data_IF_428559854626
#
_entry.id   IF_428559854626
#
_cell.length_a   1.000
_cell.length_b   1.000
_cell.length_c   1.000
_cell.angle_alpha   90.00
_cell.angle_beta   90.00
_cell.angle_gamma   90.00
#
_symmetry.space_group_name_H-M   'P 1'
#
loop_
_entity.id
_entity.type
_entity.pdbx_description
1 polymer ?
#
# COMPACT_ATOMS: atom_id res chain seq x y z
N UNK A 1 -35.99 31.88 73.84
CA UNK A 1 -36.72 31.35 72.15
C UNK A 1 -36.41 31.68 71.47
N UNK A 2 -35.73 31.50 70.33
CA UNK A 2 -34.99 32.48 69.21
C UNK A 2 -35.64 31.04 67.97
N UNK A 3 -36.71 31.08 67.52
CA UNK A 3 -36.53 29.90 66.14
C UNK A 3 -36.31 30.93 65.22
N UNK A 4 -34.66 29.97 64.36
CA UNK A 4 -33.91 30.20 63.38
C UNK A 4 -34.91 29.78 62.40
N UNK A 5 -35.06 30.33 60.96
CA UNK A 5 -35.86 29.60 59.89
C UNK A 5 -34.39 29.68 59.04
N UNK A 6 -33.91 28.42 58.16
CA UNK A 6 -33.36 28.53 57.35
C UNK A 6 -34.05 27.88 55.80
N UNK A 7 -34.20 28.84 55.33
CA UNK A 7 -34.23 28.95 54.09
C UNK A 7 -33.43 28.25 53.10
N UNK A 8 -34.04 27.10 52.81
CA UNK A 8 -33.20 26.07 51.52
C UNK A 8 -33.14 26.35 50.00
N UNK A 9 -32.74 27.27 49.74
CA UNK A 9 -32.59 27.54 48.18
C UNK A 9 -32.35 26.51 47.09
N UNK A 10 -33.24 25.83 46.54
CA UNK A 10 -33.30 25.22 45.43
C UNK A 10 -32.76 26.14 44.12
N UNK A 11 -31.31 25.81 43.84
CA UNK A 11 -31.23 26.07 42.49
C UNK A 11 -31.20 25.58 41.33
N UNK A 12 -31.82 25.19 40.95
CA UNK A 12 -32.48 24.34 39.64
C UNK A 12 -31.87 24.75 38.55
N UNK A 13 -30.74 24.17 38.24
CA UNK A 13 -29.77 23.84 37.13
C UNK A 13 -31.05 23.65 35.88
N UNK A 14 -31.32 24.39 35.16
CA UNK A 14 -31.67 24.40 33.62
C UNK A 14 -30.42 23.64 32.61
N UNK A 15 -30.34 22.21 32.34
CA UNK A 15 -29.88 21.18 31.47
C UNK A 15 -30.44 22.04 29.71
N UNK A 16 -29.29 22.80 29.32
CA UNK A 16 -29.55 22.90 27.64
C UNK A 16 -29.64 21.70 26.84
N UNK A 17 -30.76 22.22 26.21
CA UNK A 17 -30.73 20.64 25.40
C UNK A 17 -30.18 21.57 23.97
N UNK A 18 -29.28 21.40 23.42
CA UNK A 18 -28.54 21.81 22.17
C UNK A 18 -27.32 21.71 22.13
N UNK A 19 -26.64 20.69 21.99
CA UNK A 19 -25.30 20.46 21.19
C UNK A 19 -25.49 19.20 20.92
N UNK A 20 -26.26 19.55 20.02
CA UNK A 20 -25.76 18.41 18.94
C UNK A 20 -24.71 18.28 17.95
N UNK A 21 -23.58 17.10 18.21
CA UNK A 21 -22.20 17.20 17.80
C UNK A 21 -22.54 17.01 16.76
N UNK A 22 -22.86 18.47 15.62
CA UNK A 22 -22.95 18.33 14.42
C UNK A 22 -21.88 17.61 13.55
N UNK A 23 -21.39 16.88 13.44
CA UNK A 23 -19.93 16.40 12.69
C UNK A 23 -20.21 17.73 11.66
N UNK A 24 -18.66 18.03 11.10
CA UNK A 24 -18.87 18.63 9.68
C UNK A 24 -19.06 18.03 8.43
N UNK A 25 -20.32 18.71 7.91
CA UNK A 25 -21.10 18.26 6.77
C UNK A 25 -20.47 17.99 5.77
N UNK A 26 -19.20 18.32 5.50
CA UNK A 26 -18.01 18.42 4.80
C UNK A 26 -17.62 17.09 4.12
N UNK A 27 -17.19 16.23 5.52
CA UNK A 27 -16.10 15.13 5.39
C UNK A 27 -16.97 13.61 5.22
N UNK A 28 -18.66 13.78 5.21
CA UNK A 28 -19.15 12.78 5.22
C UNK A 28 -19.68 11.68 4.30
N UNK A 29 -19.33 12.78 2.73
CA UNK A 29 -19.97 12.39 1.54
C UNK A 29 -18.58 12.43 0.35
N UNK A 30 -17.70 12.70 0.74
CA UNK A 30 -16.68 11.88 -0.82
C UNK A 30 -16.31 10.86 -0.78
N UNK A 31 -17.04 10.55 -2.15
CA UNK A 31 -16.82 9.51 -2.89
C UNK A 31 -15.19 9.07 -3.10
N UNK A 32 -15.21 7.74 -3.52
CA UNK A 32 -13.54 7.80 -3.41
C UNK A 32 -12.90 7.98 -4.57
N UNK A 33 -11.77 8.39 -5.24
CA UNK A 33 -11.55 9.29 -6.03
C UNK A 33 -11.00 7.90 -7.09
N UNK A 34 -11.40 8.16 -8.12
CA UNK A 34 -11.19 7.81 -9.45
C UNK A 34 -9.59 7.10 -10.35
N UNK A 35 -9.13 6.07 -10.04
CA UNK A 35 -7.79 5.37 -10.31
C UNK A 35 -7.65 5.39 -11.87
N UNK A 36 -8.52 5.93 -12.86
CA UNK A 36 -8.36 6.16 -14.48
C UNK A 36 -7.65 7.00 -15.04
N UNK A 37 -7.03 7.84 -14.62
CA UNK A 37 -5.66 8.59 -14.73
C UNK A 37 -4.19 7.61 -14.31
N UNK A 38 -4.19 6.87 -13.35
CA UNK A 38 -3.27 6.31 -12.80
C UNK A 38 -2.98 5.47 -14.19
N UNK A 39 -4.50 4.71 -13.85
CA UNK A 39 -4.62 3.00 -14.94
C UNK A 39 -3.53 3.56 -16.51
N UNK A 40 -4.50 4.64 -16.93
CA UNK A 40 -3.67 4.71 -18.42
C UNK A 40 -2.26 5.18 -18.50
N UNK A 41 -1.80 5.61 -17.29
CA UNK A 41 -0.49 6.03 -17.65
C UNK A 41 0.34 4.64 -17.07
N UNK A 42 -0.19 3.67 -16.44
CA UNK A 42 0.36 2.68 -16.21
C UNK A 42 0.55 1.16 -17.65
N UNK A 43 -0.85 1.52 -18.38
CA UNK A 43 -1.11 0.77 -19.40
C UNK A 43 0.04 1.85 -20.42
N UNK A 44 0.83 3.05 -20.41
CA UNK A 44 1.50 3.46 -21.45
C UNK A 44 3.12 3.35 -21.44
N UNK A 45 2.92 3.41 -19.81
CA UNK A 45 4.23 3.48 -19.61
C UNK A 45 4.68 2.24 -18.68
N UNK A 46 4.09 0.73 -18.24
CA UNK A 46 4.74 -0.20 -17.87
C UNK A 46 4.67 -1.44 -18.99
N UNK A 47 5.41 -2.20 -19.01
CA UNK A 47 5.33 -3.44 -19.74
C UNK A 47 4.30 -4.61 -19.31
N UNK A 48 3.97 -5.98 -19.92
CA UNK A 48 3.13 -6.65 -19.09
C UNK A 48 4.17 -7.88 -18.19
N UNK A 49 5.87 -7.16 -18.13
CA UNK A 49 6.81 -8.11 -17.58
C UNK A 49 7.45 -6.55 -16.22
N UNK A 50 6.54 -5.81 -15.95
CA UNK A 50 6.60 -4.88 -15.30
C UNK A 50 7.59 -4.10 -15.17
N UNK A 51 8.56 -3.96 -16.44
CA UNK A 51 9.46 -3.27 -16.45
C UNK A 51 8.79 -1.26 -17.30
N UNK A 52 8.95 -0.47 -16.38
CA UNK A 52 8.89 0.73 -16.62
C UNK A 52 9.76 1.95 -17.24
N UNK A 53 8.99 2.36 -17.85
CA UNK A 53 9.50 3.57 -18.97
C UNK A 53 10.00 4.74 -18.15
N UNK A 54 10.53 5.06 -16.99
CA UNK A 54 10.54 6.61 -16.51
C UNK A 54 10.57 7.37 -17.08
N UNK A 55 11.36 7.46 -18.17
CA UNK A 55 11.59 8.62 -19.33
C UNK A 55 10.15 8.92 -20.28
N UNK A 56 9.30 7.87 -20.40
CA UNK A 56 8.28 8.18 -21.01
C UNK A 56 7.26 8.68 -19.53
N UNK A 57 7.15 8.27 -18.37
CA UNK A 57 6.69 8.42 -17.41
C UNK A 57 6.76 10.46 -16.87
N UNK A 58 8.00 10.31 -17.90
CA UNK A 58 8.43 12.38 -17.50
C UNK A 58 7.94 12.92 -18.20
N UNK A 59 7.21 12.51 -19.21
CA UNK A 59 6.44 13.16 -20.66
C UNK A 59 5.13 13.64 -19.97
N UNK A 60 4.41 12.76 -19.49
CA UNK A 60 2.97 12.48 -18.66
C UNK A 60 3.33 13.09 -17.28
N UNK A 61 4.64 13.75 -16.47
CA UNK A 61 4.73 14.18 -15.00
C UNK A 61 3.43 14.31 -14.24
N UNK A 62 3.23 15.78 -15.16
CA UNK A 62 1.98 16.40 -14.88
C UNK A 62 0.71 15.76 -14.45
N UNK A 63 0.27 14.93 -14.92
CA UNK A 63 -1.09 13.98 -14.93
C UNK A 63 -0.82 12.98 -13.54
N UNK A 64 0.56 12.76 -14.02
CA UNK A 64 0.73 12.01 -12.43
C UNK A 64 0.65 12.68 -11.09
N UNK A 65 1.05 13.82 -11.46
CA UNK A 65 1.30 14.80 -9.75
C UNK A 65 -0.39 15.06 -9.47
N UNK A 66 -0.78 15.23 -10.60
CA UNK A 66 -2.01 16.11 -10.36
C UNK A 66 -3.11 14.44 -9.66
N UNK A 67 -3.13 13.51 -10.70
CA UNK A 67 -3.43 12.62 -9.75
C UNK A 67 -3.16 12.04 -8.24
N UNK A 68 -2.00 12.50 -7.77
CA UNK A 68 -1.41 12.19 -6.75
C UNK A 68 -2.31 13.48 -5.35
N UNK A 69 -2.28 14.78 -6.27
CA UNK A 69 -3.24 15.56 -5.43
C UNK A 69 -4.68 15.03 -5.25
N UNK A 70 -5.19 14.84 -6.50
CA UNK A 70 -6.53 14.16 -6.30
C UNK A 70 -6.42 13.16 -4.84
N UNK A 71 -6.23 12.05 -5.05
CA UNK A 71 -5.73 11.26 -3.61
C UNK A 71 -5.55 12.06 -2.37
N UNK A 72 -4.37 12.99 -2.25
CA UNK A 72 -4.38 14.52 -1.98
C UNK A 72 -5.07 14.35 -0.67
N UNK A 73 -6.18 15.14 -1.78
CA UNK A 73 -7.72 15.80 -1.38
C UNK A 73 -8.58 14.74 -1.01
N UNK A 74 -8.80 13.99 -1.13
CA UNK A 74 -9.62 12.71 -1.37
C UNK A 74 -9.30 11.43 -0.24
N UNK A 75 -8.76 11.79 1.23
CA UNK A 75 -8.44 11.00 2.31
C UNK A 75 -9.14 9.88 2.39
N UNK A 76 -9.04 8.73 2.92
CA UNK A 76 -10.10 7.24 3.31
C UNK A 76 -11.06 8.11 4.44
N UNK A 77 -12.63 7.62 4.46
CA UNK A 77 -13.51 7.80 5.20
C UNK A 77 -13.99 6.59 6.08
N UNK A 78 -14.40 6.65 6.90
CA UNK A 78 -15.20 5.31 7.56
C UNK A 78 -15.96 4.71 7.05
N UNK A 79 -16.65 5.45 5.81
CA UNK A 79 -17.61 5.23 5.11
C UNK A 79 -17.35 4.10 3.67
N UNK A 80 -16.10 4.38 3.14
CA UNK A 80 -15.52 3.11 2.08
C UNK A 80 -15.40 1.82 2.50
N UNK A 81 -15.42 0.97 1.91
CA UNK A 81 -15.48 -0.59 1.73
C UNK A 81 -13.34 -0.87 1.90
N UNK A 82 -13.11 -1.79 2.73
CA UNK A 82 -11.93 -2.15 2.99
C UNK A 82 -11.17 -2.13 1.69
N UNK A 83 -11.89 -2.89 0.46
CA UNK A 83 -11.35 -3.18 -0.61
C UNK A 83 -10.79 -1.41 -1.51
N UNK A 84 -11.63 -0.79 -1.47
CA UNK A 84 -11.55 0.82 -2.20
C UNK A 84 -10.48 1.53 -1.47
N UNK A 85 -10.21 1.14 0.40
CA UNK A 85 -9.10 1.85 0.65
C UNK A 85 -8.30 1.18 0.72
N UNK A 86 -8.00 -0.31 0.88
CA UNK A 86 -6.93 -1.22 0.06
C UNK A 86 -6.30 -0.55 -1.59
N UNK A 87 -7.57 -0.60 -2.01
CA UNK A 87 -6.83 0.22 -3.68
C UNK A 87 -6.14 1.08 -3.63
N UNK A 88 -6.78 2.27 -2.85
CA UNK A 88 -6.58 3.77 -2.69
C UNK A 88 -4.63 3.81 -2.38
N UNK A 89 -4.77 2.74 -1.29
CA UNK A 89 -3.25 2.77 -0.40
C UNK A 89 -2.04 2.55 -1.36
N UNK A 90 -2.41 1.38 -2.02
CA UNK A 90 -1.82 0.74 -3.11
C UNK A 90 -1.22 1.33 -4.56
N UNK A 91 -2.22 1.73 -4.65
CA UNK A 91 -1.99 2.79 -5.81
C UNK A 91 -1.38 4.00 -5.44
N UNK A 92 -1.63 4.75 -4.44
CA UNK A 92 -0.93 5.98 -3.60
C UNK A 92 0.24 5.83 -3.65
N UNK A 93 0.69 4.41 -3.41
CA UNK A 93 1.92 3.86 -2.72
C UNK A 93 2.98 3.87 -4.44
N UNK A 94 2.83 3.31 -5.30
CA UNK A 94 2.91 3.01 -6.73
C UNK A 94 3.49 4.11 -6.96
N UNK A 95 2.03 5.00 -7.37
CA UNK A 95 2.33 6.41 -8.17
C UNK A 95 3.00 7.44 -7.70
N UNK A 96 3.40 7.16 -5.93
CA UNK A 96 4.62 8.15 -5.38
C UNK A 96 5.95 7.37 -5.53
N UNK A 97 5.57 5.98 -5.49
CA UNK A 97 7.25 5.72 -5.69
C UNK A 97 7.76 6.23 -6.89
N UNK A 98 6.93 6.03 -8.21
CA UNK A 98 7.13 6.73 -9.68
C UNK A 98 7.35 7.69 -9.58
N UNK A 99 6.52 8.48 -8.91
CA UNK A 99 6.99 10.10 -8.90
C UNK A 99 8.58 10.45 -8.28
N UNK A 100 8.69 9.42 -6.68
CA UNK A 100 10.58 10.04 -6.36
C UNK A 100 11.31 9.55 -7.57
N UNK A 101 10.74 8.17 -7.87
CA UNK A 101 11.74 8.34 -8.99
C UNK A 101 12.25 8.87 -10.18
N UNK A 102 11.05 9.58 -11.02
CA UNK A 102 11.18 10.92 -11.65
C UNK A 102 11.83 12.23 -11.17
N UNK A 103 11.60 12.34 -9.89
CA UNK A 103 12.56 13.45 -9.11
C UNK A 103 13.70 13.52 -9.08
N UNK A 104 14.36 12.29 -9.27
CA UNK A 104 15.81 11.68 -9.11
C UNK A 104 16.57 11.22 -10.41
N UNK A 105 15.89 11.43 -11.45
CA UNK A 105 16.13 10.34 -12.84
C UNK A 105 17.02 11.10 -12.93
N UNK A 106 18.19 10.67 -13.88
CA UNK A 106 18.80 9.13 -14.11
C UNK A 106 19.28 8.89 -12.63
N UNK A 107 18.91 7.71 -12.08
CA UNK A 107 19.48 7.24 -11.15
C UNK A 107 19.44 5.21 -11.55
N UNK A 108 20.91 4.53 -11.01
CA UNK A 108 20.70 3.12 -10.94
C UNK A 108 20.08 2.59 -9.99
N UNK A 109 19.30 3.51 -8.39
CA UNK A 109 19.01 2.34 -7.84
C UNK A 109 18.12 3.62 -7.12
N UNK A 110 16.97 2.90 -6.14
CA UNK A 110 15.97 3.78 -4.98
C UNK A 110 16.73 4.00 -3.99
N UNK A 111 17.99 3.30 -4.02
CA UNK A 111 18.69 3.37 -3.05
C UNK A 111 19.36 4.99 -2.80
N UNK A 112 19.96 5.40 -3.74
CA UNK A 112 20.74 6.42 -4.55
C UNK A 112 19.92 7.64 -3.63
N UNK A 113 18.39 7.59 -3.62
CA UNK A 113 17.88 8.31 -2.84
C UNK A 113 17.75 8.69 -1.78
N UNK A 114 18.29 10.14 -0.45
CA UNK A 114 18.48 9.93 0.50
C UNK A 114 17.06 9.88 1.22
N UNK A 115 17.10 8.53 2.10
CA UNK A 115 16.16 8.03 2.86
C UNK A 115 14.84 8.05 1.66
N UNK A 116 14.49 7.09 1.27
CA UNK A 116 14.07 7.55 0.21
C UNK A 116 12.20 6.87 0.55
N UNK A 117 12.28 6.16 1.27
CA UNK A 117 10.69 5.42 2.45
C UNK A 117 10.80 6.21 3.64
N UNK A 118 11.73 7.04 4.27
CA UNK A 118 11.17 7.90 5.73
C UNK A 118 10.93 9.27 5.27
N UNK A 119 11.47 9.84 4.37
CA UNK A 119 10.69 11.44 4.15
C UNK A 119 9.14 11.59 3.94
N UNK A 120 8.33 12.28 4.86
CA UNK A 120 7.14 12.67 4.65
C UNK A 120 7.51 13.50 2.88
N UNK A 121 6.97 12.88 2.27
CA UNK A 121 6.58 13.22 0.96
C UNK A 121 5.07 13.58 0.20
N UNK A 122 4.09 12.42 1.01
CA UNK A 122 2.98 12.38 0.47
C UNK A 122 1.87 13.26 1.41
N UNK A 123 0.81 13.90 0.77
CA UNK A 123 0.01 14.75 1.34
C UNK A 123 -0.98 13.87 1.59
N UNK A 124 -1.91 13.55 2.35
CA UNK A 124 -3.11 12.87 2.55
C UNK A 124 -3.98 13.75 3.63
N UNK A 125 -5.29 14.46 3.17
CA UNK A 125 -5.74 15.59 4.42
C UNK A 125 -4.86 16.45 4.23
N UNK A 126 -4.91 17.07 5.72
CA UNK A 126 -3.60 17.84 6.43
C UNK A 126 -2.57 16.82 7.18
N UNK A 127 -2.25 15.58 6.23
CA UNK A 127 -1.25 14.91 7.30
C UNK A 127 0.00 14.96 5.92
N UNK A 128 0.69 14.84 6.19
CA UNK A 128 1.94 14.27 5.53
C UNK A 128 2.90 12.63 5.43
N UNK A 129 2.40 11.96 4.77
CA UNK A 129 3.08 10.76 4.80
C UNK A 129 4.26 10.38 4.22
N UNK A 130 5.55 9.31 4.92
CA UNK A 130 6.20 8.54 3.73
C UNK A 130 5.86 7.44 3.26
N UNK A 131 7.03 6.53 2.52
CA UNK A 131 5.95 5.48 1.76
C UNK A 131 6.31 4.57 2.71
N UNK A 132 7.58 4.65 3.87
CA UNK A 132 7.55 3.61 4.97
C UNK A 132 6.45 4.04 5.69
N UNK A 133 6.07 5.27 6.26
CA UNK A 133 4.70 4.48 6.68
C UNK A 133 3.36 4.53 6.23
N UNK A 134 3.25 4.92 5.25
CA UNK A 134 1.80 3.89 4.37
C UNK A 134 1.98 2.29 4.36
N UNK A 135 3.14 1.92 3.97
CA UNK A 135 3.08 0.71 3.69
C UNK A 135 3.02 -0.17 5.49
N UNK A 136 4.02 0.13 7.07
CA UNK A 136 4.01 -0.31 7.60
C UNK A 136 2.66 0.61 8.45
N UNK A 137 2.35 1.33 9.19
CA UNK A 137 1.10 1.59 9.71
C UNK A 137 0.07 1.71 9.19
N UNK A 138 -0.39 1.95 7.85
CA UNK A 138 -1.47 1.44 6.88
C UNK A 138 -1.43 -0.03 6.20
N UNK A 139 -1.13 -0.09 5.12
CA UNK A 139 -1.37 -1.31 4.25
C UNK A 139 -0.85 -2.46 5.05
N UNK A 140 0.08 -2.96 5.75
CA UNK A 140 0.33 -4.02 6.66
C UNK A 140 -0.54 -4.13 7.90
N UNK A 141 -0.75 -3.18 8.82
CA UNK A 141 -2.05 -2.95 9.19
C UNK A 141 -3.29 -3.62 9.02
N UNK A 142 -3.80 -3.54 8.06
CA UNK A 142 -4.65 -3.68 6.59
C UNK A 142 -5.04 -5.71 7.22
N UNK A 143 -3.57 -6.10 7.29
CA UNK A 143 -3.82 -7.61 7.42
C UNK A 143 -3.70 -8.43 6.55
N UNK A 144 -3.56 -7.93 5.55
CA UNK A 144 -3.12 -8.65 3.87
C UNK A 144 -2.18 -8.73 3.28
N UNK A 145 -1.56 -9.72 3.60
CA UNK A 145 -0.30 -10.29 3.38
C UNK A 145 0.04 -10.14 1.75
N UNK A 146 -1.07 -9.88 1.15
CA UNK A 146 -0.63 -9.77 -0.36
C UNK A 146 -0.39 -8.28 -1.17
N UNK A 147 -0.09 -7.85 -0.35
CA UNK A 147 0.08 -6.30 -0.71
C UNK A 147 1.53 -6.19 -0.01
N UNK A 148 2.46 -6.89 0.24
CA UNK A 148 3.48 -7.06 -0.65
C UNK A 148 3.96 -7.46 -1.45
N UNK A 149 3.15 -8.06 -2.60
CA UNK A 149 3.33 -8.09 -3.79
C UNK A 149 2.70 -7.34 -4.75
N UNK A 150 1.72 -6.06 -4.24
CA UNK A 150 0.93 -5.05 -4.82
C UNK A 150 1.81 -3.82 -4.41
N UNK A 151 2.30 -3.91 -3.79
CA UNK A 151 3.24 -2.39 -3.91
C UNK A 151 4.75 -2.59 -4.22
N UNK A 152 5.48 -1.76 -5.08
CA UNK A 152 6.76 -1.72 -6.35
C UNK A 152 7.64 -1.11 -5.61
N UNK A 153 8.60 -0.89 -4.92
CA UNK A 153 9.67 -0.31 -4.65
C UNK A 153 10.73 0.01 -5.84
N UNK A 154 10.18 0.11 -7.27
CA UNK A 154 11.08 0.28 -8.20
C UNK A 154 12.59 -0.57 -8.08
N UNK A 155 12.39 -1.49 -7.53
CA UNK A 155 13.63 -2.16 -7.71
C UNK A 155 13.60 -3.76 -8.51
N UNK A 156 14.61 -4.09 -9.35
CA UNK A 156 14.63 -5.78 -10.01
C UNK A 156 14.24 -6.68 -9.62
N UNK A 157 14.53 -6.96 -7.97
CA UNK A 157 13.77 -7.99 -7.40
C UNK A 157 12.83 -7.67 -5.93
N UNK A 158 11.93 -6.52 -6.24
CA UNK A 158 10.57 -5.78 -6.31
C UNK A 158 9.56 -6.87 -7.04
N UNK A 159 8.00 -6.95 -6.22
CA UNK A 159 7.11 -7.34 -7.13
C UNK A 159 7.14 -6.78 -8.63
N UNK A 160 6.18 -7.02 -9.81
CA UNK A 160 6.28 -6.07 -10.73
C UNK A 160 5.37 -5.15 -10.47
N UNK A 161 5.27 -3.95 -11.18
CA UNK A 161 4.36 -2.89 -11.04
C UNK A 161 2.99 -3.59 -12.26
N UNK A 162 2.00 -3.76 -11.79
CA UNK A 162 1.31 -4.04 -13.06
C UNK A 162 0.81 -2.80 -13.83
N UNK A 163 0.80 -3.17 -14.92
CA UNK A 163 0.07 -2.13 -15.75
C UNK A 163 -0.98 -1.79 -15.91
N UNK A 164 -1.74 -1.97 -14.45
CA UNK A 164 -3.25 -1.62 -14.24
C UNK A 164 -3.17 -1.26 -12.86
N UNK A 165 -4.29 -0.06 -12.48
CA UNK A 165 -4.44 0.18 -11.41
C UNK A 165 -5.31 -0.61 -10.59
N UNK A 166 -4.87 -0.76 -9.45
CA UNK A 166 -6.04 -1.55 -8.55
C UNK A 166 -7.64 -0.98 -8.05
N UNK A 167 -8.40 -1.76 -8.27
CA UNK A 167 -9.79 -0.89 -8.27
C UNK A 167 -10.79 -1.80 -7.45
N UNK A 168 -11.56 -1.48 -6.76
CA UNK A 168 -12.40 -2.35 -5.79
C UNK A 168 -13.08 -3.45 -6.27
N UNK A 169 -13.49 -3.44 -7.13
CA UNK A 169 -13.70 -4.55 -7.89
C UNK A 169 -13.47 -5.87 -8.33
N UNK A 170 -12.12 -5.42 -8.45
CA UNK A 170 -11.20 -6.20 -9.31
C UNK A 170 -10.20 -6.42 -7.82
N UNK A 171 -10.11 -6.17 -6.85
CA UNK A 171 -8.95 -5.51 -5.80
C UNK A 171 -8.83 -7.58 -5.81
N UNK A 172 -9.64 -8.08 -5.04
CA UNK A 172 -9.78 -9.51 -4.87
C UNK A 172 -8.35 -10.74 -5.94
N UNK A 173 -9.12 -10.67 -6.87
CA UNK A 173 -8.63 -11.01 -8.59
C UNK A 173 -6.91 -10.26 -8.63
N UNK A 174 -6.53 -9.27 -8.84
CA UNK A 174 -5.60 -8.80 -8.71
C UNK A 174 -4.77 -8.85 -7.67
N UNK A 175 -4.88 -9.25 -6.11
CA UNK A 175 -4.35 -9.53 -5.31
C UNK A 175 -3.58 -10.75 -5.51
N UNK A 176 -4.75 -11.51 -5.71
CA UNK A 176 -4.23 -13.28 -6.03
C UNK A 176 -3.96 -13.74 -7.20
N UNK A 177 -3.68 -12.83 -8.67
CA UNK A 177 -2.73 -12.70 -9.24
C UNK A 177 -1.29 -11.97 -9.23
N UNK A 178 -1.14 -11.33 -8.57
CA UNK A 178 -0.03 -10.97 -8.12
C UNK A 178 1.20 -11.49 -7.75
N UNK A 179 0.02 -12.21 -5.93
CA UNK A 179 0.75 -13.25 -5.58
C UNK A 179 1.25 -14.69 -6.00
N UNK A 180 0.36 -14.93 -6.62
CA UNK A 180 0.25 -16.30 -7.66
C UNK A 180 1.31 -15.91 -8.89
N UNK A 181 1.72 -14.80 -9.37
CA UNK A 181 2.68 -14.36 -10.04
C UNK A 181 4.06 -14.38 -9.56
N UNK A 182 4.32 -13.47 -8.46
CA UNK A 182 5.40 -13.41 -7.53
C UNK A 182 5.93 -14.74 -7.13
N UNK A 183 5.15 -15.47 -6.59
CA UNK A 183 5.72 -16.86 -5.79
C UNK A 183 5.94 -18.19 -6.64
N UNK A 184 5.68 -17.56 -8.33
CA UNK A 184 5.90 -18.69 -9.41
C UNK A 184 7.20 -18.11 -9.89
N UNK A 185 7.71 -17.25 -10.16
CA UNK A 185 8.49 -16.31 -10.53
C UNK A 185 9.90 -16.92 -10.21
N UNK A 186 10.77 -17.67 -11.33
CA UNK A 186 11.85 -18.28 -10.92
C UNK A 186 12.87 -17.17 -10.87
N UNK A 187 12.91 -15.84 -11.38
CA UNK A 187 13.92 -14.91 -10.98
C UNK A 187 13.59 -14.46 -9.61
N UNK A 188 12.19 -14.36 -9.04
CA UNK A 188 12.34 -14.26 -7.28
C UNK A 188 12.16 -15.61 -6.27
N UNK A 189 11.89 -16.72 -7.15
CA UNK A 189 12.23 -17.80 -6.10
C UNK A 189 12.61 -19.28 -7.02
N UNK A 190 13.15 -20.02 -6.25
CA UNK A 190 13.52 -21.01 -6.48
C UNK A 190 13.21 -22.60 -6.08
N UNK A 191 12.39 -23.12 -6.74
CA UNK A 191 11.80 -24.62 -6.01
C UNK A 191 12.20 -25.69 -6.57
N UNK A 192 13.44 -25.32 -7.34
CA UNK A 192 13.97 -26.89 -7.78
C UNK A 192 15.12 -27.51 -7.33
N UNK A 193 15.44 -27.17 -6.52
CA UNK A 193 16.29 -28.15 -5.14
C UNK A 193 15.63 -28.66 -4.43
N UNK A 194 16.48 -29.08 -3.43
CA UNK A 194 15.78 -29.99 -2.11
C UNK A 194 15.78 -28.86 -1.22
N UNK A 195 16.21 -27.55 -1.25
CA UNK A 195 16.23 -26.33 -0.28
C UNK A 195 15.69 -25.58 -1.27
N UNK A 196 14.70 -24.90 -1.11
CA UNK A 196 14.04 -23.78 -1.77
C UNK A 196 14.48 -22.24 -1.13
N UNK A 197 14.94 -21.95 -2.21
CA UNK A 197 15.32 -20.22 -2.20
C UNK A 197 14.27 -19.29 -2.78
N UNK A 198 13.80 -18.44 -1.24
CA UNK A 198 12.91 -17.78 -1.77
C UNK A 198 13.16 -16.24 -1.71
N UNK A 199 12.32 -14.94 -2.41
CA UNK A 199 12.55 -13.87 -1.76
C UNK A 199 12.96 -13.62 -1.03
N UNK A 200 14.29 -12.28 -0.54
CA UNK A 200 13.59 -11.87 0.69
C UNK A 200 12.81 -10.94 1.55
N UNK A 201 11.64 -10.74 0.31
CA UNK A 201 10.48 -10.21 0.83
C UNK A 201 9.83 -10.99 2.32
N UNK A 202 10.04 -12.16 1.65
CA UNK A 202 9.39 -13.80 2.71
C UNK A 202 10.06 -14.22 4.41
N UNK A 203 11.55 -13.06 4.06
CA UNK A 203 12.26 -13.09 5.45
C UNK A 203 12.11 -11.63 6.45
N UNK A 204 11.81 -10.63 5.48
CA UNK A 204 11.79 -9.22 5.85
C UNK A 204 10.20 -9.25 6.38
N UNK A 205 9.35 -9.66 6.13
CA UNK A 205 7.95 -9.98 6.24
C UNK A 205 7.27 -10.67 6.99
N UNK A 206 8.52 -11.82 7.28
CA UNK A 206 7.78 -13.50 7.65
C UNK A 206 6.29 -13.11 8.90
N UNK A 207 6.89 -11.91 9.75
CA UNK A 207 5.63 -11.89 10.29
C UNK A 207 3.95 -11.71 9.60
N UNK A 208 3.99 -11.28 8.71
CA UNK A 208 2.51 -10.95 8.14
C UNK A 208 2.23 -11.92 6.97
N UNK A 209 3.28 -13.17 6.59
CA UNK A 209 2.87 -14.55 6.08
C UNK A 209 2.65 -15.13 7.52
N UNK A 210 2.75 -15.39 8.77
CA UNK A 210 2.81 -16.25 9.18
C UNK A 210 1.35 -15.93 10.47
N UNK A 211 0.98 -16.96 10.68
CA UNK A 211 0.17 -16.37 12.22
C UNK A 211 0.40 -18.09 13.43
N UNK A 212 -0.49 -18.28 14.05
CA UNK A 212 -0.14 -19.33 14.77
C UNK A 212 -1.09 -20.22 14.85
N UNK A 213 -1.48 -20.41 12.94
CA UNK A 213 -1.88 -21.79 12.63
C UNK A 213 -1.32 -21.79 11.31
N UNK A 214 -0.39 -21.44 10.77
CA UNK A 214 -0.19 -20.56 9.51
C UNK A 214 0.92 -20.58 9.08
N UNK A 215 1.59 -21.54 8.79
CA UNK A 215 3.23 -21.41 8.54
C UNK A 215 3.77 -20.82 7.64
N UNK A 216 4.69 -20.16 7.08
CA UNK A 216 4.95 -19.31 5.91
C UNK A 216 4.79 -20.98 4.46
N UNK A 217 5.36 -21.66 4.71
CA UNK A 217 4.54 -22.99 3.91
C UNK A 217 3.64 -23.36 3.15
N UNK A 218 2.43 -23.33 4.26
CA UNK A 218 1.45 -23.56 4.26
C UNK A 218 0.64 -22.21 3.54
N UNK A 219 1.42 -20.83 3.74
CA UNK A 219 1.25 -19.76 2.92
C UNK A 219 1.47 -19.59 1.34
N UNK A 220 2.86 -20.65 1.19
CA UNK A 220 3.28 -20.56 -0.10
C UNK A 220 2.75 -21.63 -0.88
N UNK A 221 2.61 -23.18 -0.28
CA UNK A 221 1.35 -23.88 -0.67
C UNK A 221 0.02 -23.48 -1.50
N UNK A 222 -0.29 -22.30 -1.26
CA UNK A 222 -1.62 -21.91 -1.64
C UNK A 222 -1.61 -21.81 -3.15
N UNK A 223 0.09 -21.29 -3.17
CA UNK A 223 -0.01 -20.81 -4.86
C UNK A 223 0.95 -21.78 -5.58
N UNK A 224 1.84 -22.60 -5.30
CA UNK A 224 2.51 -23.52 -5.45
C UNK A 224 1.74 -24.25 -6.46
N UNK A 225 2.08 -24.93 -7.91
CA UNK A 225 1.27 -26.12 -8.30
C UNK A 225 1.71 -27.32 -7.45
N UNK A 226 2.88 -27.55 -7.22
CA UNK A 226 3.40 -28.65 -6.76
C UNK A 226 3.65 -27.91 -4.81
N UNK A 227 2.63 -28.81 -4.01
CA UNK A 227 3.37 -28.55 -2.43
C UNK A 227 4.64 -28.56 -1.62
N UNK A 228 5.11 -27.87 -1.28
CA UNK A 228 6.61 -28.47 -0.25
C UNK A 228 6.23 -29.13 0.93
N UNK A 229 6.72 -30.02 1.51
CA UNK A 229 6.56 -30.37 2.49
C UNK A 229 6.81 -29.73 3.86
N UNK A 230 6.04 -29.93 4.80
CA UNK A 230 5.39 -28.85 5.72
C UNK A 230 6.81 -28.35 6.63
N UNK A 231 7.52 -29.11 6.36
CA UNK A 231 9.07 -28.83 7.31
C UNK A 231 10.37 -28.61 6.36
N UNK A 232 9.92 -28.53 5.10
CA UNK A 232 10.44 -27.53 4.11
C UNK A 232 11.40 -26.49 4.50
N UNK A 233 13.16 -26.83 4.47
CA UNK A 233 14.55 -25.60 5.29
C UNK A 233 14.02 -24.46 4.09
N UNK A 234 13.97 -23.21 3.87
CA UNK A 234 13.92 -22.22 3.11
C UNK A 234 15.32 -21.68 3.45
N UNK A 235 15.89 -21.23 2.05
CA UNK A 235 17.35 -20.00 2.14
C UNK A 235 16.44 -18.69 1.56
N UNK A 236 16.90 -17.72 1.50
CA UNK A 236 16.96 -16.85 0.83
C UNK A 236 18.00 -16.37 -0.80
N UNK A 237 17.18 -16.04 -2.12
CA UNK A 237 18.02 -15.35 -2.66
C UNK A 237 18.70 -13.51 -2.55
N UNK A 238 19.80 -13.58 -2.88
CA UNK A 238 19.97 -12.06 -3.05
C UNK A 238 19.54 -11.15 -3.08
N UNK A 239 19.10 -9.67 -3.38
CA UNK A 239 17.94 -8.94 -3.51
C UNK A 239 19.01 -7.83 -4.19
N UNK A 240 18.37 -7.79 -5.23
CA UNK A 240 19.10 -6.92 -6.43
C UNK A 240 18.16 -5.55 -6.25
N UNK A 241 18.71 -4.27 -5.90
CA UNK A 241 18.42 -3.02 -6.07
C UNK A 241 18.26 -2.37 -6.91
N UNK A 242 19.04 -2.71 -8.17
CA UNK A 242 18.48 -1.77 -9.67
C UNK A 242 17.91 -1.77 -10.32
N UNK A 243 17.59 -0.76 -10.37
CA UNK A 243 16.19 -0.17 -10.61
C UNK A 243 15.25 -0.76 -11.48
N UNK A 244 14.37 -1.26 -11.90
CA UNK A 244 13.45 -1.72 -12.78
C UNK A 244 12.69 -1.02 -13.69
N UNK A 245 13.86 -0.47 -14.13
CA UNK A 245 13.89 0.45 -15.65
C UNK A 245 13.93 -0.63 -17.06
N UNK A 246 12.63 0.27 -18.20
CA UNK A 246 13.07 -0.31 -19.21
C UNK A 246 14.74 0.02 -19.66
N UNK A 247 15.08 -1.63 -20.51
CA UNK A 247 16.01 -1.17 -21.48
C UNK A 247 15.95 -0.58 -22.64
N UNK A 248 16.24 0.13 -23.54
CA UNK A 248 16.30 0.51 -24.82
C UNK A 248 17.22 -0.42 -25.84
#
# INVERSE_FOLDING_TARGET
MTCIFLFLSLLLHSADPGKENVLPESDALQDPPSHKVWDQLLKKYVSPDGWVDYRGFDEDREALISYLEILGDHSPTALWGRETVLAYYINLYNAATVLLILEHYPLESIRDIPRPWGKKRIQIGDQRYSLGEIEHEILRKMGDPRIHFAINCASLSCPKLLAQAYAEETLESQLEEVARGFINDPSRNDFSGEKPRLSRIFKWYRKDFTTRKTSLIDFLNRYLPVPLPAKAQVSYLPYNWALNKKRH
#
